data_IF_358062095338
#
_entry.id   IF_358062095338
#
_cell.length_a   1.000
_cell.length_b   1.000
_cell.length_c   1.000
_cell.angle_alpha   90.00
_cell.angle_beta   90.00
_cell.angle_gamma   90.00
#
_symmetry.space_group_name_H-M   'P 1'
#
loop_
_entity.id
_entity.type
_entity.pdbx_description
1 polymer ?
#
# COMPACT_ATOMS: atom_id res chain seq x y z
N UNK A 1 -21.85 3.01 24.09
CA UNK A 1 -20.60 2.70 23.93
C UNK A 1 -19.98 3.51 22.79
N UNK A 2 -19.36 4.34 23.07
CA UNK A 2 -19.23 5.66 21.86
C UNK A 2 -18.12 5.29 20.80
N UNK A 3 -18.66 5.34 20.14
CA UNK A 3 -18.30 4.84 18.92
C UNK A 3 -17.10 5.92 18.42
N UNK A 4 -15.34 5.77 19.07
CA UNK A 4 -14.92 6.70 18.78
C UNK A 4 -14.46 6.33 16.95
N UNK A 5 -14.55 7.55 16.54
CA UNK A 5 -14.25 7.72 15.37
C UNK A 5 -12.53 7.57 15.04
N UNK A 6 -12.10 7.38 13.97
CA UNK A 6 -10.78 7.96 13.66
C UNK A 6 -11.18 9.31 13.17
N UNK A 7 -10.24 10.48 13.90
CA UNK A 7 -10.67 11.46 13.81
C UNK A 7 -9.37 11.79 12.71
N UNK A 8 -9.57 11.34 11.22
CA UNK A 8 -8.56 11.52 10.29
C UNK A 8 -8.03 13.23 9.90
N UNK A 9 -9.00 13.88 10.60
CA UNK A 9 -8.66 15.32 10.30
C UNK A 9 -7.36 15.89 11.63
N UNK A 10 -7.38 15.53 12.38
CA UNK A 10 -6.82 15.56 14.24
C UNK A 10 -5.66 15.16 14.13
N UNK A 11 -5.38 13.78 13.45
CA UNK A 11 -4.02 12.78 13.76
C UNK A 11 -3.28 12.93 12.85
N UNK A 12 -2.19 13.06 13.35
CA UNK A 12 -0.93 13.12 12.87
C UNK A 12 -0.51 12.61 12.13
N UNK A 13 0.13 13.04 10.93
CA UNK A 13 0.52 12.23 9.78
C UNK A 13 1.92 11.28 9.92
N UNK A 14 2.73 12.04 11.13
CA UNK A 14 3.86 11.03 11.68
C UNK A 14 3.57 10.04 12.06
N UNK A 15 2.41 10.10 13.41
CA UNK A 15 1.89 8.78 14.37
C UNK A 15 1.43 7.53 12.78
N UNK A 16 0.67 8.38 11.82
CA UNK A 16 -0.26 7.48 11.34
C UNK A 16 1.15 6.68 10.45
N UNK A 17 2.01 7.22 9.99
CA UNK A 17 3.50 6.42 9.43
C UNK A 17 3.93 5.42 10.16
N UNK A 18 3.87 5.91 11.29
CA UNK A 18 4.80 4.71 12.32
C UNK A 18 3.45 3.38 12.49
N UNK A 19 2.75 4.22 12.47
CA UNK A 19 1.23 2.45 12.35
C UNK A 19 1.70 2.13 11.70
N UNK A 20 1.22 2.55 10.21
CA UNK A 20 1.40 1.73 8.67
C UNK A 20 2.43 1.26 8.64
N UNK A 21 3.53 1.79 9.33
CA UNK A 21 5.36 1.03 8.84
C UNK A 21 4.93 -0.01 10.21
N UNK A 22 4.66 -0.45 10.74
CA UNK A 22 5.16 -1.06 12.07
C UNK A 22 4.07 -2.66 11.09
N UNK A 23 2.65 -2.17 10.79
CA UNK A 23 1.76 -2.62 10.31
C UNK A 23 2.34 -3.94 9.22
N UNK A 24 2.85 -2.97 8.24
CA UNK A 24 3.32 -3.71 6.64
C UNK A 24 4.69 -4.50 6.82
N UNK A 25 5.49 -3.89 7.90
CA UNK A 25 6.40 -4.82 8.32
C UNK A 25 6.26 -6.05 8.70
N UNK A 26 5.63 -6.30 9.99
CA UNK A 26 4.92 -7.74 10.57
C UNK A 26 4.11 -7.89 9.64
N UNK A 27 3.45 -8.02 8.06
CA UNK A 27 2.88 -8.61 7.40
C UNK A 27 3.82 -9.23 6.44
N UNK A 28 4.70 -8.38 6.09
CA UNK A 28 5.86 -8.89 5.32
C UNK A 28 6.55 -9.67 5.96
N UNK A 29 7.50 -9.34 7.38
CA UNK A 29 7.67 -10.47 8.12
C UNK A 29 6.80 -11.88 8.40
N UNK A 30 5.90 -11.92 7.99
CA UNK A 30 5.20 -13.36 8.24
C UNK A 30 4.64 -14.09 6.65
N UNK A 31 4.82 -12.84 5.73
CA UNK A 31 4.60 -13.46 4.40
C UNK A 31 6.24 -13.88 3.74
N UNK A 32 6.97 -13.63 4.12
CA UNK A 32 9.10 -13.50 4.05
C UNK A 32 9.18 -15.31 4.77
N UNK A 33 8.57 -15.74 5.68
CA UNK A 33 8.50 -17.32 6.03
C UNK A 33 7.46 -18.02 5.45
N UNK A 34 6.79 -17.72 4.06
CA UNK A 34 5.73 -18.64 3.15
C UNK A 34 6.81 -18.97 2.95
N UNK A 35 6.97 -20.54 1.86
CA UNK A 35 8.13 -20.59 1.08
C UNK A 35 8.05 -20.65 -0.35
N UNK A 36 8.70 -19.93 -0.54
CA UNK A 36 8.59 -18.76 -2.11
C UNK A 36 8.62 -20.03 -3.45
N UNK A 37 7.90 -21.53 -2.97
CA UNK A 37 8.18 -22.48 -4.79
C UNK A 37 7.24 -22.22 -5.76
N UNK A 38 6.27 -21.15 -5.30
CA UNK A 38 4.92 -20.88 -6.10
C UNK A 38 4.89 -19.61 -6.13
N UNK A 39 5.48 -18.57 -5.54
CA UNK A 39 4.99 -16.96 -6.34
C UNK A 39 5.14 -16.81 -7.55
N UNK A 40 4.08 -15.82 -8.23
CA UNK A 40 4.21 -15.46 -9.49
C UNK A 40 5.35 -14.00 -9.36
N UNK A 41 5.99 -14.32 -10.22
CA UNK A 41 7.04 -12.62 -10.30
C UNK A 41 6.33 -11.68 -11.02
N UNK A 42 6.25 -11.00 -10.42
CA UNK A 42 5.58 -9.44 -10.81
C UNK A 42 6.37 -8.28 -10.84
N UNK A 43 6.06 -7.36 -11.70
CA UNK A 43 6.63 -5.78 -11.88
C UNK A 43 7.00 -5.07 -10.58
N UNK A 44 6.55 -5.30 -9.39
CA UNK A 44 6.41 -4.96 -8.30
C UNK A 44 7.68 -6.28 -7.36
N UNK A 45 8.40 -7.02 -8.27
CA UNK A 45 9.47 -7.58 -7.56
C UNK A 45 10.87 -6.89 -7.73
N UNK A 46 11.98 -6.85 -6.92
CA UNK A 46 13.22 -6.02 -7.08
C UNK A 46 14.44 -7.14 -6.52
N UNK A 47 15.50 -7.23 -7.49
CA UNK A 47 16.53 -8.05 -7.33
C UNK A 47 17.48 -8.10 -6.41
N UNK A 48 16.99 -7.35 -5.43
CA UNK A 48 17.58 -7.05 -4.13
C UNK A 48 16.16 -6.43 -3.38
N UNK A 49 16.53 -7.29 -2.11
CA UNK A 49 15.86 -6.16 -0.84
C UNK A 49 16.39 -4.72 -0.80
N UNK A 50 15.52 -3.77 -0.07
CA UNK A 50 15.70 -2.09 -0.30
C UNK A 50 16.61 -2.13 0.97
N UNK A 51 17.66 -1.63 1.18
CA UNK A 51 18.12 -1.27 1.79
C UNK A 51 17.64 -0.23 3.03
N UNK A 52 16.93 0.86 2.19
CA UNK A 52 15.90 1.01 3.50
C UNK A 52 14.66 0.73 3.77
N UNK A 53 14.66 0.68 5.28
CA UNK A 53 13.65 0.41 5.83
C UNK A 53 12.25 1.36 5.22
N UNK A 54 11.01 0.03 5.32
CA UNK A 54 9.63 0.68 4.94
C UNK A 54 9.12 1.73 6.17
N UNK A 55 9.53 2.35 7.35
CA UNK A 55 9.09 3.54 7.92
C UNK A 55 10.34 4.49 7.51
N UNK A 56 10.99 4.93 6.96
CA UNK A 56 12.25 5.78 6.74
C UNK A 56 11.93 5.93 5.05
N UNK A 57 11.17 5.03 4.03
CA UNK A 57 11.07 5.16 3.01
C UNK A 57 9.18 5.98 3.15
N UNK A 58 8.45 5.88 3.75
CA UNK A 58 7.55 6.59 4.06
C UNK A 58 7.57 8.02 4.49
N UNK A 59 8.09 7.87 5.40
CA UNK A 59 8.55 9.12 5.80
C UNK A 59 9.34 10.37 4.71
N UNK A 60 10.11 9.45 3.50
CA UNK A 60 10.66 9.87 2.65
C UNK A 60 9.22 10.76 1.37
N UNK A 61 8.28 9.93 1.65
CA UNK A 61 7.37 10.28 0.38
C UNK A 61 6.66 11.24 1.55
N UNK A 62 6.58 11.02 1.94
CA UNK A 62 5.56 12.18 3.12
C UNK A 62 6.03 13.66 2.71
N UNK A 63 7.64 13.52 3.13
CA UNK A 63 8.29 14.83 3.00
C UNK A 63 8.58 15.49 1.65
N UNK A 64 8.28 14.30 0.56
CA UNK A 64 8.49 14.98 -1.00
C UNK A 64 7.17 14.92 -1.50
N UNK A 65 6.27 14.56 -0.86
CA UNK A 65 4.73 14.33 -1.51
C UNK A 65 3.94 15.54 -1.02
N UNK A 66 2.61 15.33 -1.43
CA UNK A 66 1.44 16.21 -0.71
C UNK A 66 0.62 15.10 -0.85
N UNK A 67 1.05 13.87 0.51
CA UNK A 67 0.01 13.07 0.84
C UNK A 67 -0.62 13.01 2.29
N UNK A 68 -1.92 12.90 2.71
CA UNK A 68 -2.35 13.03 4.03
C UNK A 68 -2.90 12.02 4.70
N UNK A 69 -3.03 11.42 5.82
CA UNK A 69 -3.65 10.32 6.31
C UNK A 69 -4.11 9.09 5.55
N UNK A 70 -5.06 9.71 5.31
CA UNK A 70 -5.85 9.09 3.60
C UNK A 70 -5.42 8.26 2.62
N UNK A 71 -3.94 9.10 2.48
CA UNK A 71 -3.12 8.32 0.96
C UNK A 71 -2.82 7.10 2.06
N UNK A 72 -1.78 7.16 3.37
CA UNK A 72 -1.49 6.13 3.84
C UNK A 72 -2.13 4.39 4.41
N UNK A 73 -3.36 5.14 4.90
CA UNK A 73 -4.04 4.71 5.28
C UNK A 73 -5.05 3.39 4.08
N UNK A 74 -5.51 4.03 2.98
CA UNK A 74 -6.03 3.64 1.74
C UNK A 74 -5.07 2.64 1.27
N UNK A 75 -3.81 2.51 1.17
CA UNK A 75 -2.93 1.47 0.54
C UNK A 75 -2.68 0.42 1.87
N UNK A 76 -3.05 0.24 3.46
CA UNK A 76 -3.56 -1.02 4.14
C UNK A 76 -4.56 -1.57 3.61
N UNK A 77 -5.54 -0.75 3.27
CA UNK A 77 -6.97 -1.68 2.46
C UNK A 77 -6.71 -2.01 1.13
N UNK A 78 -5.95 -1.33 0.15
CA UNK A 78 -5.43 -1.68 -1.08
C UNK A 78 -4.64 -2.98 -1.12
N UNK A 79 -3.97 -3.38 -0.08
CA UNK A 79 -2.89 -4.23 0.20
C UNK A 79 -3.54 -5.29 0.45
N UNK A 80 -4.70 -5.22 1.67
CA UNK A 80 -5.48 -6.22 1.56
C UNK A 80 -6.70 -6.73 0.74
N UNK A 81 -6.81 -6.31 -0.16
CA UNK A 81 -7.79 -6.14 -1.16
C UNK A 81 -7.02 -7.17 -2.01
N UNK A 82 -5.86 -6.77 -2.47
CA UNK A 82 -4.62 -7.48 -3.06
C UNK A 82 -4.22 -9.10 -2.29
N UNK A 83 -3.93 -9.15 -1.30
CA UNK A 83 -4.21 -10.66 -0.25
C UNK A 83 -5.13 -11.40 -0.60
N UNK A 84 -6.57 -11.25 -0.52
CA UNK A 84 -7.43 -11.73 -0.97
C UNK A 84 -7.81 -12.31 -2.34
N UNK A 85 -7.10 -11.89 -3.62
CA UNK A 85 -7.41 -11.70 -4.90
C UNK A 85 -7.26 -13.28 -5.03
N UNK A 86 -6.88 -14.14 -4.01
CA UNK A 86 -6.70 -15.23 -4.76
C UNK A 86 -7.87 -15.88 -5.04
N UNK A 87 -9.50 -15.11 -4.52
CA UNK A 87 -10.65 -15.62 -4.82
C UNK A 87 -11.24 -15.08 -5.56
N UNK A 88 -11.10 -14.07 -6.32
CA UNK A 88 -11.42 -13.29 -7.28
C UNK A 88 -11.01 -13.27 -8.72
N UNK A 89 -11.94 -13.63 -9.42
CA UNK A 89 -11.81 -12.91 -11.07
C UNK A 89 -12.19 -11.48 -10.53
N UNK A 90 -10.86 -11.20 -11.56
CA UNK A 90 -10.97 -10.04 -12.05
C UNK A 90 -11.25 -9.97 -13.59
N UNK A 91 -12.46 -9.20 -14.26
CA UNK A 91 -12.86 -8.73 -15.30
C UNK A 91 -11.99 -8.22 -16.34
N UNK A 92 -10.52 -7.58 -15.94
CA UNK A 92 -9.81 -7.30 -16.97
C UNK A 92 -8.39 -8.34 -17.12
N UNK A 93 -7.62 -8.10 -18.31
CA UNK A 93 -6.38 -9.51 -18.12
C UNK A 93 -5.13 -8.54 -17.37
N UNK A 94 -4.54 -8.50 -16.09
CA UNK A 94 -3.64 -8.38 -15.44
C UNK A 94 -2.23 -9.69 -15.53
N UNK A 95 -0.99 -9.07 -15.91
CA UNK A 95 -0.11 -9.93 -16.18
C UNK A 95 0.04 -10.96 -15.53
N UNK A 96 -0.41 -10.81 -13.96
CA UNK A 96 -0.69 -12.03 -13.22
C UNK A 96 -1.64 -12.97 -13.49
N UNK A 97 -2.51 -13.23 -14.49
CA UNK A 97 -3.67 -13.71 -14.74
C UNK A 97 -3.04 -15.40 -15.45
N UNK A 98 -1.68 -15.04 -15.94
CA UNK A 98 -1.07 -16.59 -16.74
C UNK A 98 -1.17 -17.33 -15.73
N UNK A 99 -1.05 -17.15 -14.48
CA UNK A 99 -0.52 -18.56 -13.20
C UNK A 99 -2.25 -18.16 -12.40
N UNK A 100 -2.49 -19.50 -11.88
CA UNK A 100 -3.62 -19.21 -10.85
C UNK A 100 -2.96 -19.22 -9.18
N UNK A 101 -1.65 -18.08 -9.28
CA UNK A 101 -0.95 -18.41 -8.00
C UNK A 101 -1.09 -17.37 -7.43
N UNK A 102 -0.96 -17.52 -5.63
CA UNK A 102 -1.37 -16.08 -4.71
C UNK A 102 -0.27 -15.18 -5.16
N UNK A 103 -0.92 -13.94 -5.13
CA UNK A 103 0.30 -12.56 -5.38
C UNK A 103 0.53 -12.37 -3.07
N UNK A 104 2.12 -12.96 -3.17
CA UNK A 104 2.03 -12.66 -1.74
C UNK A 104 3.49 -11.21 -1.66
N UNK A 105 2.62 -10.53 -1.03
CA UNK A 105 3.50 -9.41 -0.81
C UNK A 105 4.91 -9.96 0.17
N UNK A 106 6.02 -9.38 0.02
CA UNK A 106 7.16 -9.32 0.38
C UNK A 106 8.03 -8.57 0.52
N UNK A 107 9.67 -8.74 1.04
CA UNK A 107 10.06 -7.94 1.36
C UNK A 107 11.24 -7.52 0.14
N UNK A 108 10.84 -8.08 -0.79
CA UNK A 108 11.44 -7.85 -2.26
C UNK A 108 10.35 -7.14 -3.17
N UNK A 109 8.86 -6.64 -2.58
CA UNK A 109 8.38 -6.03 -3.94
C UNK A 109 7.80 -4.78 -2.92
N UNK A 110 7.48 -4.59 -1.51
CA UNK A 110 7.15 -3.96 -0.58
C UNK A 110 7.13 -2.29 -1.20
N UNK A 111 8.54 -2.19 -1.27
CA UNK A 111 8.88 -0.76 -1.65
C UNK A 111 8.43 0.03 -2.94
N UNK A 112 8.41 -1.04 -3.85
CA UNK A 112 7.63 -0.55 -5.05
C UNK A 112 6.07 -0.73 -5.02
N UNK A 113 5.84 -2.10 -4.49
CA UNK A 113 4.01 -1.41 -3.99
C UNK A 113 3.55 -0.29 -3.50
N UNK A 114 4.65 0.24 -2.29
CA UNK A 114 4.22 1.21 -1.57
C UNK A 114 4.01 2.64 -2.45
N UNK A 115 5.15 3.22 -3.63
CA UNK A 115 5.41 4.00 -4.04
C UNK A 115 4.43 4.09 -4.97
N UNK A 116 4.19 3.23 -5.63
CA UNK A 116 2.67 2.88 -6.27
C UNK A 116 1.61 2.95 -6.28
N UNK A 117 0.94 2.53 -4.71
CA UNK A 117 -0.11 2.61 -3.63
C UNK A 117 -0.48 3.83 -3.52
N UNK A 118 0.74 5.30 -2.90
CA UNK A 118 0.74 6.00 -2.77
C UNK A 118 0.62 6.73 -3.74
N UNK A 119 1.24 6.73 -5.10
CA UNK A 119 0.93 7.72 -6.16
C UNK A 119 -0.46 7.40 -6.62
N UNK A 120 -0.94 6.10 -6.54
CA UNK A 120 -2.62 5.72 -6.86
C UNK A 120 -3.33 6.78 -6.12
N UNK A 121 -2.92 5.99 -4.85
CA UNK A 121 -4.60 7.17 -3.69
C UNK A 121 -4.34 8.59 -3.23
N UNK A 122 -3.18 9.12 -3.89
CA UNK A 122 -2.93 10.57 -3.83
C UNK A 122 -3.17 11.43 -5.17
N UNK A 123 -3.34 10.64 -6.19
CA UNK A 123 -4.32 10.92 -7.62
C UNK A 123 -5.55 10.63 -7.27
N UNK A 124 -5.88 9.62 -6.60
CA UNK A 124 -7.68 9.34 -6.17
C UNK A 124 -8.47 10.31 -5.22
N UNK A 125 -7.62 10.52 -4.64
CA UNK A 125 -7.93 11.12 -2.94
C UNK A 125 -7.97 12.84 -2.90
N UNK A 126 -7.21 13.31 -3.80
CA UNK A 126 -6.35 14.90 -4.08
C UNK A 126 -6.67 15.70 -4.48
N UNK A 127 -7.42 16.57 -4.56
CA UNK A 127 -7.30 17.69 -5.74
C UNK A 127 -6.40 17.76 -6.20
N UNK A 128 -5.20 17.71 -5.49
CA UNK A 128 -3.50 18.54 -6.19
C UNK A 128 -2.64 17.27 -5.61
N UNK A 129 -2.11 17.42 -6.93
CA UNK A 129 -1.36 15.63 -6.86
C UNK A 129 -0.32 16.22 -7.69
N UNK A 130 0.62 15.31 -7.52
CA UNK A 130 2.09 15.69 -8.37
C UNK A 130 2.18 14.76 -9.77
N UNK A 131 2.81 14.97 -10.67
CA UNK A 131 3.30 14.26 -11.77
C UNK A 131 3.94 13.06 -11.45
N UNK A 132 4.03 11.97 -12.35
CA UNK A 132 4.55 10.46 -11.94
C UNK A 132 6.25 10.68 -12.09
N UNK A 133 6.63 11.66 -12.84
CA UNK A 133 8.22 11.84 -13.07
C UNK A 133 8.74 12.76 -11.67
N UNK A 134 7.57 13.04 -10.85
CA UNK A 134 8.34 13.12 -9.11
C UNK A 134 7.70 12.36 -8.59
N UNK A 135 6.93 11.57 -8.74
CA UNK A 135 6.70 10.59 -7.45
C UNK A 135 7.59 9.23 -7.97
N UNK A 136 8.49 9.70 -9.33
CA UNK A 136 9.38 8.50 -9.47
C UNK A 136 10.69 8.61 -8.79
N UNK A 137 10.91 10.02 -9.08
CA UNK A 137 12.47 10.51 -8.18
C UNK A 137 12.20 10.51 -6.89
N UNK A 138 10.76 10.74 -6.25
CA UNK A 138 10.90 10.24 -4.79
C UNK A 138 11.07 8.99 -4.44
N UNK A 139 10.59 7.81 -5.17
CA UNK A 139 10.57 6.47 -5.35
C UNK A 139 11.95 6.28 -5.53
N UNK A 140 13.02 6.88 -6.01
CA UNK A 140 14.67 6.16 -7.04
C UNK A 140 14.20 5.69 -7.59
N UNK A 141 12.88 5.88 -8.89
CA UNK A 141 13.03 4.34 -9.90
C UNK A 141 12.92 5.80 -11.13
N UNK A 142 13.22 4.85 -12.69
CA UNK A 142 12.99 5.54 -13.66
C UNK A 142 11.74 5.53 -14.00
N UNK A 143 10.98 6.66 -14.88
CA UNK A 143 9.49 7.23 -14.66
C UNK A 143 8.82 6.13 -16.01
N UNK A 144 9.60 5.42 -16.41
CA UNK A 144 8.92 4.07 -17.21
C UNK A 144 8.36 3.36 -15.92
N UNK A 145 9.17 2.89 -15.25
CA UNK A 145 8.89 1.96 -14.09
C UNK A 145 7.97 2.41 -13.40
N UNK A 146 8.13 3.44 -13.01
CA UNK A 146 6.58 3.94 -12.08
C UNK A 146 5.22 3.87 -12.91
N UNK A 147 5.26 4.15 -14.17
CA UNK A 147 3.68 4.41 -14.88
C UNK A 147 3.84 2.96 -15.05
N UNK A 148 4.52 2.12 -15.25
CA UNK A 148 4.25 0.21 -15.28
C UNK A 148 3.53 0.33 -13.88
N UNK A 149 4.22 0.47 -12.78
CA UNK A 149 4.16 0.17 -11.46
C UNK A 149 1.98 0.61 -10.84
N UNK A 150 2.25 1.88 -11.14
CA UNK A 150 0.95 2.10 -11.49
C UNK A 150 -0.13 1.39 -12.19
N UNK A 151 0.11 1.34 -13.17
CA UNK A 151 -0.78 0.27 -14.37
C UNK A 151 -1.25 -0.76 -13.41
N UNK A 152 -0.38 -1.75 -13.06
CA UNK A 152 -0.29 -2.80 -12.61
C UNK A 152 -1.15 -2.97 -11.23
N UNK A 153 -0.72 -1.77 -10.74
CA UNK A 153 -1.18 -1.85 -9.65
C UNK A 153 -3.08 -1.58 -9.44
N UNK A 154 -3.16 -0.75 -10.23
CA UNK A 154 -4.79 -0.55 -10.50
C UNK A 154 -5.15 -2.15 -10.99
N UNK A 155 -4.77 -2.32 -11.99
CA UNK A 155 -5.50 -3.86 -12.42
C UNK A 155 -5.21 -4.47 -11.08
N UNK A 156 -4.37 -4.46 -10.24
CA UNK A 156 -4.13 -5.24 -9.31
C UNK A 156 -5.71 -5.04 -7.98
N UNK A 157 -5.86 -3.69 -7.67
CA UNK A 157 -7.23 -3.45 -7.32
C UNK A 157 -7.90 -3.72 -8.07
N UNK A 158 -8.46 -4.17 -9.26
CA UNK A 158 -9.60 -4.10 -10.10
C UNK A 158 -10.56 -2.64 -10.01
N UNK A 159 -9.56 -1.91 -10.57
CA UNK A 159 -9.22 -0.09 -10.12
C UNK A 159 -10.54 0.35 -9.37
N UNK A 160 -11.45 -0.71 -8.11
CA UNK A 160 -11.54 -0.33 -7.25
C UNK A 160 -10.47 0.00 -6.46
N UNK A 161 -10.80 1.67 -5.78
CA UNK A 161 -9.96 2.73 -5.33
C UNK A 161 -10.34 3.31 -4.15
N UNK A 162 -11.85 3.25 -4.40
CA UNK A 162 -12.93 3.68 -3.54
C UNK A 162 -13.10 3.54 -2.04
N UNK A 163 -11.77 3.76 -0.97
CA UNK A 163 -12.20 3.04 0.64
C UNK A 163 -13.17 4.41 1.17
N UNK A 164 -14.23 3.40 1.68
CA UNK A 164 -15.35 4.17 2.25
C UNK A 164 -14.68 4.82 3.79
N UNK A 165 -15.20 4.89 4.58
CA UNK A 165 -14.85 5.81 5.57
C UNK A 165 -15.23 4.36 6.62
N UNK A 166 -16.26 3.80 6.36
CA UNK A 166 -16.92 2.86 6.75
C UNK A 166 -15.85 1.20 6.74
N UNK A 167 -15.57 0.81 5.80
CA UNK A 167 -14.83 0.27 5.18
C UNK A 167 -13.45 0.04 5.92
N UNK A 168 -12.95 1.79 5.90
CA UNK A 168 -11.48 2.13 6.62
C UNK A 168 -11.22 1.42 8.03
N UNK A 169 -12.59 1.81 8.54
CA UNK A 169 -12.93 1.61 10.48
C UNK A 169 -13.63 0.21 10.61
N UNK A 170 -13.86 -0.37 9.48
CA UNK A 170 -13.92 -2.15 10.00
C UNK A 170 -12.66 -2.83 9.68
N UNK A 171 -11.83 -2.41 8.52
CA UNK A 171 -10.52 -2.60 8.43
C UNK A 171 -9.78 -2.37 9.98
N UNK A 172 -9.86 -0.80 10.32
CA UNK A 172 -8.93 -0.80 11.47
C UNK A 172 -9.56 -1.63 12.56
N UNK A 173 -10.57 -2.06 12.95
CA UNK A 173 -11.13 -2.76 14.33
C UNK A 173 -10.94 -4.19 13.62
N UNK A 174 -10.94 -4.89 12.67
CA UNK A 174 -10.85 -6.47 12.59
C UNK A 174 -9.08 -6.13 12.69
N UNK A 175 -8.23 -5.79 12.64
CA UNK A 175 -6.72 -5.71 12.48
C UNK A 175 -6.19 -5.10 13.95
N UNK A 176 -7.39 -5.01 14.55
CA UNK A 176 -7.15 -4.28 16.32
C UNK A 176 -6.72 -2.92 16.20
N UNK A 177 -6.42 -2.68 15.25
CA UNK A 177 -6.48 -1.15 15.57
C UNK A 177 -7.35 -0.69 16.65
N UNK A 178 -7.17 -0.24 17.80
CA UNK A 178 -7.95 0.21 19.16
C UNK A 178 -7.49 1.49 19.05
N UNK A 179 -8.31 2.49 19.03
CA UNK A 179 -7.69 4.05 18.83
C UNK A 179 -7.36 4.28 20.55
N UNK A 180 -7.06 3.74 20.90
CA UNK A 180 -6.63 4.16 22.23
C UNK A 180 -5.41 3.42 22.37
N UNK A 181 -4.59 2.86 21.69
CA UNK A 181 -3.25 2.31 21.97
C UNK A 181 -2.31 3.53 21.21
N UNK A 182 -2.57 5.08 20.94
CA UNK A 182 -1.47 5.79 20.82
C UNK A 182 -0.99 6.20 21.97
N UNK A 183 -1.62 6.47 23.34
CA UNK A 183 -0.29 6.36 24.75
C UNK A 183 -0.76 5.34 25.14
N UNK A 184 0.60 4.53 24.77
CA UNK A 184 1.59 3.74 25.82
C UNK A 184 2.72 3.71 24.79
#
# INVERSE_FOLDING_TARGET
>A
MVNQKFDLVNHSTTNTIKLVSRRIKKFVELNDKIPNSNSTLTYFHSKHVALISIESYLNRILKYTLCGNECFLSVLVYFHRMSQIQNYIPSFPSSCKKNKKPFIINSYNIHRLLIAGITVSAKFNSDIFFLNSHYAKVGGLPINELNNLEMEFLMLNNYDLHVSVEELHEWCKKNGITFSTCFL
#
